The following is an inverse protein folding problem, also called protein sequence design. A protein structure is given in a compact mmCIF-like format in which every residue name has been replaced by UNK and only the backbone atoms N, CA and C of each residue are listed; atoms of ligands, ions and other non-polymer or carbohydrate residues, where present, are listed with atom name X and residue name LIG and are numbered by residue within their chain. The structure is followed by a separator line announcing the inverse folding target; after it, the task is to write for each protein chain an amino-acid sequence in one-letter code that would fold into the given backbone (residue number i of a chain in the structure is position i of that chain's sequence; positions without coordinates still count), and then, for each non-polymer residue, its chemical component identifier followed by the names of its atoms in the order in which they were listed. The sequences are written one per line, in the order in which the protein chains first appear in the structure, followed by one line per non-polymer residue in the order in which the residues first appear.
data_IF_772271504119
#
_entry.id   IF_772271504119
#
_cell.length_a   1.000
_cell.length_b   1.000
_cell.length_c   1.000
_cell.angle_alpha   90.00
_cell.angle_beta   90.00
_cell.angle_gamma   90.00
#
_symmetry.space_group_name_H-M   'P 1'
#
loop_
_entity.id
_entity.type
_entity.pdbx_description
1 polymer ?
#
# COMPACT_ATOMS: atom_id res chain seq x y z
N UNK A 1 31.09 -0.77 -18.19
CA UNK A 1 32.28 -0.59 -17.10
C UNK A 1 30.54 -0.96 -15.99
N UNK A 2 30.45 -1.52 -15.28
CA UNK A 2 29.29 -2.34 -14.22
C UNK A 2 29.27 -1.13 -13.14
N UNK A 3 28.36 -0.84 -13.43
CA UNK A 3 27.95 -0.12 -11.85
C UNK A 3 27.26 -1.38 -10.25
N UNK A 4 28.43 -1.62 -9.92
CA UNK A 4 28.06 -2.41 -9.02
C UNK A 4 28.32 -1.40 -7.57
N UNK A 5 27.49 -0.42 -7.71
CA UNK A 5 27.16 0.31 -6.20
C UNK A 5 26.21 -0.36 -5.19
N UNK A 6 27.42 -1.40 -4.84
CA UNK A 6 25.82 -2.01 -3.46
C UNK A 6 25.69 -1.13 -2.41
N UNK A 7 24.52 -0.68 -2.21
CA UNK A 7 23.86 0.00 -0.80
C UNK A 7 24.36 -0.86 0.03
N UNK A 8 25.26 -0.92 1.38
CA UNK A 8 24.32 -1.34 2.32
C UNK A 8 24.09 -0.37 3.29
N UNK A 9 22.12 -0.48 3.85
CA UNK A 9 22.15 0.26 4.49
C UNK A 9 21.63 -0.82 5.86
N UNK A 10 22.28 -0.64 6.75
CA UNK A 10 22.27 -1.48 7.87
C UNK A 10 21.01 -1.53 8.63
N UNK A 11 19.97 -2.05 8.28
CA UNK A 11 18.51 -1.35 9.21
C UNK A 11 18.49 -2.10 10.43
N UNK A 12 18.47 -0.72 11.28
CA UNK A 12 18.44 -1.15 13.02
C UNK A 12 16.85 -2.22 12.84
N UNK A 13 16.46 -2.57 13.75
CA UNK A 13 14.71 -3.07 14.01
C UNK A 13 13.70 -1.99 14.11
N UNK A 14 14.20 -0.78 13.92
CA UNK A 14 12.90 0.44 14.18
C UNK A 14 12.18 0.11 13.48
N UNK A 15 10.95 0.99 13.29
CA UNK A 15 9.81 0.73 12.65
C UNK A 15 10.34 2.36 11.65
N UNK A 16 10.19 2.22 9.99
CA UNK A 16 10.17 2.98 9.53
C UNK A 16 9.68 3.82 9.26
N UNK A 17 10.30 5.60 9.27
CA UNK A 17 9.60 6.59 9.67
C UNK A 17 8.96 6.97 8.09
N UNK A 18 7.65 7.59 8.26
CA UNK A 18 7.08 8.10 6.83
C UNK A 18 8.07 9.52 6.63
N UNK A 19 8.62 9.57 5.20
CA UNK A 19 9.12 11.03 4.58
C UNK A 19 7.78 11.77 4.00
N UNK A 20 7.75 12.95 4.85
CA UNK A 20 6.79 13.96 4.15
C UNK A 20 7.26 14.75 2.69
N UNK A 21 6.50 14.89 2.10
CA UNK A 21 7.13 15.42 0.90
C UNK A 21 5.82 16.32 0.16
N UNK A 22 5.65 17.49 -0.77
CA UNK A 22 4.90 17.76 -1.74
C UNK A 22 5.53 18.31 -3.42
N UNK A 23 4.76 17.86 -3.90
CA UNK A 23 5.11 18.04 -5.48
C UNK A 23 4.25 19.10 -6.00
N UNK A 24 4.50 20.17 -6.98
CA UNK A 24 4.13 20.95 -7.81
C UNK A 24 4.99 21.32 -9.19
N UNK A 25 3.91 20.94 -10.16
CA UNK A 25 4.79 20.95 -11.25
C UNK A 25 6.07 20.34 -11.67
N UNK A 26 7.49 21.41 -11.47
CA UNK A 26 8.69 20.43 -12.30
C UNK A 26 9.75 20.00 -10.53
N UNK A 27 8.68 20.12 -9.34
CA UNK A 27 9.51 20.13 -8.22
C UNK A 27 8.65 19.48 -7.12
N UNK A 28 9.83 18.84 -6.49
CA UNK A 28 9.35 17.87 -5.17
C UNK A 28 10.48 18.61 -3.91
N UNK A 29 9.18 19.05 -3.33
CA UNK A 29 9.47 19.44 -2.07
C UNK A 29 9.67 18.63 -0.69
N UNK A 30 10.60 18.53 0.04
CA UNK A 30 11.00 17.31 0.95
C UNK A 30 10.78 18.17 2.50
N UNK A 31 9.85 17.88 2.61
CA UNK A 31 9.60 18.68 4.37
C UNK A 31 10.52 17.52 5.05
N UNK A 32 11.22 18.78 5.97
CA UNK A 32 12.62 17.99 7.03
C UNK A 32 11.51 18.68 8.63
N UNK A 33 10.61 17.97 9.05
CA UNK A 33 10.37 18.43 10.52
C UNK A 33 11.62 18.21 11.61
N UNK A 34 12.31 17.17 11.49
CA UNK A 34 13.48 16.93 12.18
C UNK A 34 14.89 16.48 11.17
N UNK A 35 16.02 16.80 11.33
CA UNK A 35 17.01 16.68 10.62
C UNK A 35 17.37 15.42 9.74
N UNK A 36 17.53 15.30 8.70
CA UNK A 36 17.91 13.69 8.45
C UNK A 36 19.49 13.93 8.10
N UNK A 37 20.13 12.71 8.71
CA UNK A 37 21.88 12.70 8.31
C UNK A 37 22.02 12.13 7.20
N UNK A 38 20.66 11.88 6.31
CA UNK A 38 21.17 11.48 4.92
C UNK A 38 19.59 11.49 4.13
N UNK A 39 19.97 12.24 3.29
CA UNK A 39 18.53 12.08 1.99
C UNK A 39 19.07 11.65 0.63
N UNK A 40 18.40 10.72 0.29
CA UNK A 40 19.21 10.29 -1.37
C UNK A 40 17.72 10.39 -2.44
N UNK A 41 17.88 11.10 -3.08
CA UNK A 41 16.60 11.40 -4.46
C UNK A 41 17.15 10.86 -5.89
N UNK A 42 16.63 9.86 -6.00
CA UNK A 42 17.28 9.40 -7.08
C UNK A 42 15.74 9.55 -8.99
N UNK A 43 16.43 9.69 -9.48
CA UNK A 43 15.46 9.88 -10.80
C UNK A 43 16.02 8.62 -12.20
N UNK A 44 15.06 7.59 -12.63
CA UNK A 44 15.15 6.41 -13.15
C UNK A 44 16.59 5.58 -12.39
N UNK A 45 16.94 5.95 -11.16
CA UNK A 45 18.42 5.17 -10.76
C UNK A 45 19.18 6.62 -10.76
N UNK A 46 19.46 6.81 -11.36
CA UNK A 46 20.52 8.43 -11.17
C UNK A 46 20.47 8.79 -9.93
N UNK A 47 21.03 9.63 -9.34
CA UNK A 47 21.40 10.05 -7.94
C UNK A 47 21.18 11.80 -8.84
N UNK A 48 20.19 12.34 -7.78
CA UNK A 48 19.65 13.77 -7.85
C UNK A 48 20.15 14.47 -6.64
N UNK A 49 20.23 13.65 -5.46
CA UNK A 49 20.67 14.09 -3.95
C UNK A 49 21.12 13.40 -3.34
N UNK A 50 22.13 13.37 -2.73
CA UNK A 50 22.73 12.56 -1.99
C UNK A 50 23.49 13.46 -0.69
N UNK A 51 22.87 14.22 0.19
CA UNK A 51 23.40 14.69 1.52
C UNK A 51 22.19 14.66 2.56
N UNK A 52 23.05 15.07 3.71
CA UNK A 52 21.87 15.72 4.98
C UNK A 52 21.72 17.03 4.70
N UNK A 53 19.87 16.80 5.61
CA UNK A 53 19.34 17.64 5.41
C UNK A 53 18.98 18.35 6.54
N UNK A 54 18.97 19.56 7.21
CA UNK A 54 18.77 19.96 8.39
C UNK A 54 16.86 21.46 8.13
N UNK A 55 16.76 21.13 6.95
CA UNK A 55 15.63 21.75 6.64
C UNK A 55 15.22 21.87 5.29
N UNK A 56 13.73 21.90 5.12
CA UNK A 56 12.82 21.74 3.43
C UNK A 56 13.97 21.74 2.87
N UNK A 57 14.02 21.50 1.49
CA UNK A 57 15.14 20.99 0.29
C UNK A 57 13.54 21.06 -0.82
N UNK A 58 14.55 22.10 -1.85
CA UNK A 58 13.54 21.61 -3.14
C UNK A 58 13.91 21.29 -4.01
N UNK A 59 13.88 20.13 -4.87
CA UNK A 59 14.22 19.47 -5.46
C UNK A 59 13.77 19.59 -7.24
N UNK A 60 14.74 20.11 -7.55
CA UNK A 60 14.06 20.27 -9.38
C UNK A 60 14.52 19.07 -10.02
N UNK A 61 13.46 18.95 -10.82
CA UNK A 61 13.10 17.88 -11.61
C UNK A 61 13.92 17.71 -12.82
N UNK A 62 15.18 16.73 -13.61
CA UNK A 62 15.74 16.81 -14.45
C UNK A 62 14.92 17.51 -15.79
N UNK A 63 15.80 18.24 -16.54
CA UNK A 63 15.11 18.57 -17.99
C UNK A 63 14.93 17.46 -18.92
N UNK A 64 15.82 16.07 -18.61
CA UNK A 64 15.47 15.07 -20.06
C UNK A 64 14.53 14.69 -19.06
N UNK A 65 13.69 14.54 -18.04
CA UNK A 65 12.56 14.08 -17.64
C UNK A 65 11.09 14.63 -18.65
N UNK A 66 11.24 15.75 -18.81
CA UNK A 66 10.10 16.29 -20.07
C UNK A 66 9.95 15.54 -21.12
N UNK A 67 11.11 14.84 -21.65
CA UNK A 67 10.89 14.30 -22.91
C UNK A 67 10.38 12.79 -22.41
N UNK A 68 9.97 12.54 -21.53
CA UNK A 68 9.56 10.92 -20.85
C UNK A 68 8.34 10.54 -20.51
N UNK A 69 7.64 10.07 -21.17
CA UNK A 69 5.97 9.94 -20.51
C UNK A 69 5.79 9.53 -19.34
N UNK A 70 6.53 9.01 -18.72
CA UNK A 70 6.35 8.05 -17.43
C UNK A 70 7.96 7.84 -16.78
N UNK A 71 8.04 8.58 -15.90
CA UNK A 71 9.20 8.39 -14.92
C UNK A 71 9.06 8.38 -12.78
N UNK A 72 10.34 8.66 -12.72
CA UNK A 72 10.08 8.14 -11.13
C UNK A 72 10.77 9.03 -10.38
N UNK A 73 10.57 9.76 -9.11
CA UNK A 73 11.62 10.11 -8.07
C UNK A 73 11.42 9.18 -6.87
N UNK A 74 12.23 8.56 -7.24
CA UNK A 74 12.61 7.69 -5.71
C UNK A 74 13.26 8.47 -4.47
N UNK A 75 12.36 8.78 -3.21
CA UNK A 75 13.18 9.22 -2.28
C UNK A 75 13.53 8.62 -1.20
N UNK A 76 14.84 8.22 -0.63
CA UNK A 76 14.90 7.59 0.99
C UNK A 76 15.82 8.30 1.84
N UNK A 77 15.50 8.26 3.09
CA UNK A 77 15.90 9.60 3.75
C UNK A 77 16.34 7.97 5.12
N UNK A 78 17.28 8.63 5.79
CA UNK A 78 17.82 8.07 7.23
C UNK A 78 17.76 9.21 8.00
N UNK A 79 17.34 9.10 9.50
CA UNK A 79 17.02 9.90 10.36
C UNK A 79 18.13 8.92 11.74
N UNK A 80 19.67 9.24 12.40
CA UNK A 80 19.68 8.29 12.95
C UNK A 80 20.14 7.12 12.52
N UNK A 81 19.49 6.07 13.88
CA UNK A 81 19.43 4.53 12.91
C UNK A 81 18.59 4.31 12.21
N UNK A 82 17.87 5.11 11.93
CA UNK A 82 16.37 4.69 11.34
C UNK A 82 16.09 5.44 10.10
N UNK A 83 15.32 4.44 9.15
CA UNK A 83 15.53 4.75 7.61
C UNK A 83 13.81 5.15 7.18
N UNK A 84 13.64 5.87 6.15
CA UNK A 84 12.54 6.54 5.47
C UNK A 84 11.27 5.47 5.18
N UNK A 85 10.51 4.92 5.20
CA UNK A 85 9.71 4.42 4.09
C UNK A 85 9.88 5.43 2.64
N UNK A 86 10.21 4.11 1.88
CA UNK A 86 10.63 4.58 0.04
C UNK A 86 9.46 5.16 -0.45
N UNK A 87 9.60 6.31 -0.78
CA UNK A 87 8.40 7.46 -1.26
C UNK A 87 9.36 6.91 -2.76
N UNK A 88 8.01 6.94 -3.09
CA UNK A 88 7.86 6.93 -5.36
C UNK A 88 7.02 8.44 -5.93
N UNK A 89 7.72 8.85 -6.30
CA UNK A 89 6.39 9.95 -6.84
C UNK A 89 6.60 10.09 -8.56
N UNK A 90 5.42 9.71 -9.28
CA UNK A 90 5.21 9.26 -10.43
C UNK A 90 5.62 10.57 -10.99
N UNK A 91 6.39 10.83 -12.17
CA UNK A 91 6.48 12.00 -13.41
C UNK A 91 5.68 11.89 -14.52
N UNK A 92 4.86 12.56 -15.09
CA UNK A 92 4.26 12.74 -16.70
C UNK A 92 5.11 13.88 -17.69
N UNK A 93 5.69 13.64 -17.94
CA UNK A 93 6.57 14.77 -18.65
C UNK A 93 7.72 15.45 -18.17
N UNK A 94 7.64 15.12 -17.06
CA UNK A 94 8.34 15.65 -15.75
C UNK A 94 7.79 16.24 -14.91
N UNK A 95 6.92 16.24 -15.24
CA UNK A 95 5.35 17.28 -13.98
C UNK A 95 5.15 16.05 -12.91
N UNK A 96 5.24 16.48 -11.71
CA UNK A 96 5.16 16.25 -10.53
C UNK A 96 3.34 14.91 -10.56
N UNK A 97 3.15 14.61 -10.88
CA UNK A 97 1.82 13.88 -10.56
C UNK A 97 1.38 13.91 -8.90
N UNK A 98 0.62 14.56 -8.58
CA UNK A 98 0.22 14.73 -7.17
C UNK A 98 -1.45 14.40 -7.12
N UNK A 99 -2.31 13.13 -5.80
CA UNK A 99 -3.33 13.30 -6.19
C UNK A 99 -4.52 12.57 -6.32
N UNK A 100 -5.61 12.71 -6.00
CA UNK A 100 -6.05 10.99 -6.45
C UNK A 100 -6.71 11.33 -8.33
N UNK A 101 -6.77 12.81 -8.45
CA UNK A 101 -7.14 13.07 -9.94
C UNK A 101 -6.09 12.50 -10.92
N UNK A 102 -5.00 12.47 -10.96
CA UNK A 102 -3.79 12.22 -11.52
C UNK A 102 -3.37 11.15 -11.95
N UNK A 103 -4.63 10.02 -12.37
CA UNK A 103 -4.36 9.23 -13.39
C UNK A 103 -2.98 8.39 -13.18
N UNK A 104 -2.60 7.98 -12.27
CA UNK A 104 -2.42 6.56 -11.73
C UNK A 104 -2.92 5.75 -12.72
N UNK A 105 -1.78 5.14 -13.37
CA UNK A 105 -2.48 4.53 -14.52
C UNK A 105 -2.22 2.03 -14.22
N UNK A 106 -2.09 1.60 -14.57
CA UNK A 106 -2.04 0.59 -14.75
C UNK A 106 -0.63 -0.17 -14.75
N UNK A 107 0.09 1.10 -15.50
CA UNK A 107 1.40 0.93 -15.45
C UNK A 107 2.18 1.43 -14.58
N UNK A 108 1.78 2.30 -13.67
CA UNK A 108 2.24 2.79 -12.68
C UNK A 108 2.27 1.97 -11.08
N UNK A 109 2.22 0.57 -11.46
CA UNK A 109 2.55 -0.66 -10.33
C UNK A 109 3.17 -0.26 -9.42
N UNK A 110 4.63 0.47 -9.90
CA UNK A 110 5.71 0.33 -8.46
C UNK A 110 5.17 1.99 -7.82
N UNK A 111 4.32 2.62 -8.08
CA UNK A 111 3.72 3.59 -6.65
C UNK A 111 2.65 3.28 -6.24
N UNK A 112 2.65 1.68 -6.72
CA UNK A 112 0.97 1.12 -5.69
C UNK A 112 1.61 0.54 -3.94
N UNK A 113 0.63 1.50 -3.46
CA UNK A 113 0.84 0.96 -1.73
C UNK A 113 -0.43 0.12 -1.88
N UNK A 114 -0.50 -1.26 -1.75
CA UNK A 114 -1.58 -2.26 -1.25
C UNK A 114 -1.67 -2.37 -0.36
N UNK A 115 -3.29 -2.29 0.35
CA UNK A 115 -3.67 -2.67 1.31
C UNK A 115 -4.58 -4.28 0.77
N UNK A 116 -3.97 -5.08 1.76
CA UNK A 116 -4.78 -6.60 1.36
C UNK A 116 -5.93 -6.73 2.65
N UNK A 117 -7.04 -6.71 2.02
CA UNK A 117 -8.17 -6.29 2.71
C UNK A 117 -8.75 -7.78 2.77
N UNK A 118 -8.97 -8.76 4.04
CA UNK A 118 -9.66 -9.80 4.15
C UNK A 118 -11.11 -9.48 4.17
N UNK A 119 -11.65 -9.71 3.67
CA UNK A 119 -13.30 -8.81 3.37
C UNK A 119 -13.96 -9.10 5.13
N UNK A 120 -14.28 -10.48 5.31
CA UNK A 120 -15.07 -10.60 6.51
C UNK A 120 -14.37 -10.64 8.03
N UNK A 121 -13.10 -10.01 7.47
CA UNK A 121 -12.13 -10.10 9.27
C UNK A 121 -12.19 -8.28 9.25
N UNK A 122 -12.36 -7.62 8.27
CA UNK A 122 -11.75 -5.98 8.43
C UNK A 122 -12.82 -5.08 9.23
N UNK A 123 -14.02 -5.05 8.33
CA UNK A 123 -15.29 -4.44 9.17
C UNK A 123 -16.42 -4.60 8.56
N UNK A 124 -17.56 -4.63 10.05
CA UNK A 124 -18.46 -4.84 9.69
C UNK A 124 -20.01 -4.02 9.65
N UNK A 125 -19.62 -3.07 7.92
CA UNK A 125 -20.65 -1.87 8.09
C UNK A 125 -22.22 -2.34 8.32
N UNK A 126 -22.69 -3.40 8.38
CA UNK A 126 -24.07 -4.00 8.06
C UNK A 126 -24.38 -5.43 9.09
N UNK A 127 -24.45 -5.05 10.46
CA UNK A 127 -25.24 -6.50 11.00
C UNK A 127 -25.94 -7.23 10.80
N UNK A 128 -27.28 -6.72 9.84
CA UNK A 128 -28.07 -7.38 9.47
C UNK A 128 -28.15 -8.42 8.07
N UNK A 129 -27.08 -8.60 7.48
CA UNK A 129 -26.28 -9.53 6.31
C UNK A 129 -25.25 -10.67 7.43
N UNK A 130 -24.89 -10.58 8.58
CA UNK A 130 -24.17 -11.31 8.98
C UNK A 130 -25.52 -12.96 9.41
N UNK A 131 -24.53 -13.98 8.76
CA UNK A 131 -24.99 -15.00 8.41
C UNK A 131 -23.80 -16.64 8.92
N UNK A 132 -23.07 -16.37 10.07
CA UNK A 132 -22.07 -17.46 10.21
C UNK A 132 -23.08 -18.85 9.75
N UNK A 133 -21.91 -19.98 9.81
CA UNK A 133 -22.36 -21.00 9.72
C UNK A 133 -23.15 -21.38 10.73
N UNK A 134 -24.16 -22.45 10.84
CA UNK A 134 -24.76 -22.94 12.56
C UNK A 134 -24.23 -24.26 12.52
N UNK A 135 -22.74 -24.86 12.67
CA UNK A 135 -22.19 -25.87 12.62
C UNK A 135 -20.97 -25.72 13.96
N UNK A 136 -21.97 -26.45 15.30
CA UNK A 136 -20.56 -26.80 16.47
C UNK A 136 -19.32 -26.91 16.30
N UNK A 137 -18.84 -27.51 14.90
CA UNK A 137 -18.00 -28.43 14.85
C UNK A 137 -16.79 -27.38 14.15
N UNK A 138 -17.22 -26.46 13.95
CA UNK A 138 -16.63 -25.22 13.17
C UNK A 138 -16.02 -24.34 14.54
N UNK A 139 -14.69 -24.26 14.91
CA UNK A 139 -14.42 -23.19 15.53
C UNK A 139 -15.13 -21.46 15.43
N UNK A 140 -15.57 -20.89 16.51
CA UNK A 140 -15.86 -19.64 15.99
C UNK A 140 -15.00 -18.48 15.42
N UNK A 141 -13.32 -18.59 15.68
CA UNK A 141 -12.42 -17.92 14.73
C UNK A 141 -12.45 -18.53 13.23
N UNK A 142 -13.19 -19.82 12.83
CA UNK A 142 -12.98 -20.40 11.26
C UNK A 142 -14.33 -19.79 10.91
N UNK A 143 -15.06 -19.28 11.68
CA UNK A 143 -16.79 -18.89 10.74
C UNK A 143 -16.60 -17.52 10.58
N UNK A 144 -17.82 -16.80 9.74
CA UNK A 144 -18.09 -15.52 9.30
C UNK A 144 -17.98 -15.08 10.26
N UNK A 145 -17.39 -14.01 10.58
CA UNK A 145 -16.93 -12.45 11.47
C UNK A 145 -18.38 -11.58 10.94
N UNK A 146 -18.50 -11.21 9.59
CA UNK A 146 -20.01 -10.11 9.11
C UNK A 146 -18.78 -9.19 8.59
N UNK A 147 -17.62 -9.00 8.41
CA UNK A 147 -17.12 -7.87 7.76
C UNK A 147 -17.39 -8.31 6.16
N UNK A 148 -18.10 -6.67 5.61
CA UNK A 148 -18.89 -6.71 4.45
C UNK A 148 -18.28 -5.93 3.47
N UNK A 149 -18.78 -5.04 2.30
CA UNK A 149 -18.30 -4.64 1.38
C UNK A 149 -18.66 -3.02 1.75
N UNK A 150 -19.80 -2.87 2.78
CA UNK A 150 -19.98 -1.92 3.84
C UNK A 150 -19.40 -1.20 4.22
N UNK A 151 -18.83 -1.92 5.21
CA UNK A 151 -17.57 -1.97 6.25
C UNK A 151 -16.12 -1.25 5.07
N UNK A 152 -16.06 -1.62 4.19
CA UNK A 152 -14.93 -1.06 3.32
C UNK A 152 -15.21 -0.34 2.49
N UNK A 153 -16.49 -0.28 2.54
CA UNK A 153 -16.88 1.68 1.84
C UNK A 153 -17.07 2.84 2.93
N UNK A 154 -17.34 2.12 3.85
CA UNK A 154 -16.68 3.25 5.08
C UNK A 154 -15.68 3.96 5.75
N UNK A 155 -14.92 2.72 5.68
CA UNK A 155 -13.11 2.90 5.95
C UNK A 155 -12.62 4.05 4.91
N UNK A 156 -13.53 3.58 3.41
CA UNK A 156 -12.86 4.35 2.03
C UNK A 156 -13.57 6.04 2.43
N UNK A 157 -14.73 6.18 2.83
CA UNK A 157 -15.76 7.52 2.80
C UNK A 157 -14.81 8.28 4.34
N UNK A 158 -14.67 7.38 5.51
CA UNK A 158 -13.95 8.01 6.39
C UNK A 158 -12.28 8.24 6.28
N UNK A 159 -11.51 8.50 5.12
CA UNK A 159 -10.25 8.41 4.96
C UNK A 159 -9.09 7.62 5.66
N UNK A 160 -9.29 6.23 6.97
CA UNK A 160 -8.58 5.40 6.99
C UNK A 160 -7.52 4.92 6.27
N UNK A 161 -7.71 4.47 4.73
CA UNK A 161 -6.74 4.24 3.92
C UNK A 161 -5.69 5.11 3.49
N UNK A 162 -6.08 6.93 3.54
CA UNK A 162 -5.45 8.15 3.32
C UNK A 162 -4.59 7.95 4.28
N UNK A 163 -5.41 8.07 5.33
CA UNK A 163 -3.93 7.91 6.06
C UNK A 163 -2.89 6.77 6.62
N UNK A 164 -3.39 6.03 6.10
CA UNK A 164 -1.98 4.65 6.00
C UNK A 164 -1.43 5.09 4.65
N UNK A 165 -1.29 6.22 3.98
CA UNK A 165 -0.76 5.80 3.17
C UNK A 165 -1.52 5.21 1.64
N UNK A 166 -2.16 4.60 1.82
CA UNK A 166 -2.58 3.29 0.72
C UNK A 166 -3.22 4.06 -0.55
N UNK A 167 -3.02 3.62 -1.80
CA UNK A 167 -3.05 4.15 -3.03
C UNK A 167 -4.02 2.82 -3.89
N UNK A 168 -3.94 1.72 -3.01
CA UNK A 168 -4.87 0.48 -3.68
C UNK A 168 -5.42 0.20 -2.72
N UNK A 169 -6.27 -1.03 -2.88
CA UNK A 169 -6.92 -1.91 -1.97
C UNK A 169 -7.16 -3.37 -3.27
N UNK A 170 -6.11 -4.48 -2.72
CA UNK A 170 -6.37 -6.14 -2.92
C UNK A 170 -7.61 -6.52 -1.99
N UNK A 171 -8.75 -6.89 -2.34
CA UNK A 171 -9.59 -7.54 -1.69
C UNK A 171 -10.03 -8.70 -1.92
N UNK A 172 -10.46 -9.78 -0.57
CA UNK A 172 -10.45 -11.19 -0.90
C UNK A 172 -11.36 -11.56 -2.09
N UNK A 173 -11.36 -12.64 -2.46
CA UNK A 173 -12.68 -12.89 -3.59
C UNK A 173 -14.07 -12.54 -2.99
N UNK A 174 -15.01 -11.66 -3.41
CA UNK A 174 -16.32 -11.24 -2.94
C UNK A 174 -17.14 -12.28 -3.79
N UNK A 175 -16.87 -13.35 -4.58
CA UNK A 175 -18.30 -13.97 -4.68
C UNK A 175 -18.62 -14.96 -4.13
N UNK A 176 -20.12 -15.11 -4.58
CA UNK A 176 -20.79 -16.01 -3.16
C UNK A 176 -20.13 -17.54 -2.94
N UNK A 177 -19.52 -17.85 -1.47
CA UNK A 177 -19.06 -19.28 -0.86
C UNK A 177 -20.47 -19.57 -0.56
N UNK A 178 -19.35 -21.30 -0.43
CA UNK A 178 -20.81 -22.63 0.30
C UNK A 178 -20.67 -21.89 1.76
N UNK A 179 -22.30 -21.94 2.32
CA UNK A 179 -22.85 -21.96 3.36
C UNK A 179 -22.91 -23.28 4.38
N UNK A 180 -22.06 -23.87 4.42
CA UNK A 180 -21.84 -24.89 4.31
C UNK A 180 -20.38 -24.91 5.82
N UNK A 181 -20.02 -26.04 6.47
CA UNK A 181 -18.74 -26.63 7.06
C UNK A 181 -17.65 -27.63 5.89
N UNK A 182 -16.80 -27.06 5.90
CA UNK A 182 -15.68 -28.10 5.13
C UNK A 182 -14.93 -28.56 5.97
N UNK A 183 -13.97 -29.84 6.51
CA UNK A 183 -13.17 -30.67 7.06
C UNK A 183 -12.24 -30.42 6.03
N UNK A 184 -10.96 -29.82 6.63
CA UNK A 184 -9.40 -29.89 6.22
C UNK A 184 -8.89 -31.11 5.64
N UNK A 185 -8.43 -31.36 4.71
CA UNK A 185 -7.91 -32.85 4.39
C UNK A 185 -7.00 -33.85 5.63
N UNK A 186 -5.71 -32.32 5.88
CA UNK A 186 -5.33 -32.85 6.39
C UNK A 186 -5.60 -33.21 8.43
N UNK A 187 -4.73 -33.81 9.19
CA UNK A 187 -4.76 -33.94 10.57
C UNK A 187 -4.47 -32.75 11.47
N UNK A 188 -5.24 -31.94 12.25
CA UNK A 188 -6.49 -32.36 12.90
C UNK A 188 -7.56 -32.79 12.50
N UNK A 189 -8.01 -32.27 10.84
CA UNK A 189 -9.39 -31.93 9.89
C UNK A 189 -10.47 -31.92 11.01
N UNK A 190 -9.72 -30.22 11.23
CA UNK A 190 -10.67 -29.15 11.69
C UNK A 190 -11.42 -28.71 10.45
N UNK A 191 -12.79 -28.31 11.01
CA UNK A 191 -13.75 -27.77 9.98
C UNK A 191 -13.91 -25.83 10.00
N UNK A 192 -13.76 -25.41 8.78
CA UNK A 192 -14.20 -23.93 8.79
C UNK A 192 -15.31 -23.98 7.48
N UNK A 193 -15.90 -22.49 7.93
CA UNK A 193 -16.38 -21.77 6.38
C UNK A 193 -15.77 -21.08 5.76
N UNK A 194 -16.45 -20.95 4.50
CA UNK A 194 -15.61 -20.25 3.61
C UNK A 194 -15.31 -18.58 3.39
N UNK A 195 -15.70 -18.25 4.93
CA UNK A 195 -14.91 -16.67 5.02
C UNK A 195 -14.21 -16.25 4.40
N UNK A 196 -13.11 -16.71 3.95
CA UNK A 196 -11.76 -16.67 2.96
C UNK A 196 -12.36 -15.75 1.79
N UNK A 197 -13.66 -16.25 0.97
CA UNK A 197 -13.56 -16.00 0.14
C UNK A 197 -13.70 -16.92 -1.20
N UNK A 198 -12.09 -17.71 -0.73
CA UNK A 198 -11.46 -18.37 -2.21
C UNK A 198 -12.45 -19.54 -2.47
N UNK A 199 -13.30 -20.20 -2.03
CA UNK A 199 -14.02 -21.45 -2.83
C UNK A 199 -15.71 -20.99 -3.56
N UNK A 200 -15.37 -19.89 -4.27
CA UNK A 200 -16.52 -19.45 -4.93
C UNK A 200 -17.20 -20.63 -5.35
N UNK A 201 -18.78 -20.46 -4.99
CA UNK A 201 -19.64 -21.62 -5.50
C UNK A 201 -20.55 -20.78 -6.74
N UNK A 202 -20.46 -19.47 -6.76
CA UNK A 202 -21.06 -18.68 -7.94
C UNK A 202 -20.18 -17.08 -8.04
N UNK A 203 -19.42 -16.86 -9.51
CA UNK A 203 -19.20 -15.80 -10.00
C UNK A 203 -20.28 -14.92 -10.08
N UNK A 204 -21.65 -14.91 -10.35
CA UNK A 204 -22.83 -14.13 -10.26
C UNK A 204 -23.41 -13.59 -9.30
N UNK A 205 -22.98 -13.91 -8.12
CA UNK A 205 -23.53 -13.24 -6.98
C UNK A 205 -22.45 -13.19 -5.75
N UNK A 206 -22.77 -12.38 -5.02
CA UNK A 206 -21.55 -11.72 -4.46
C UNK A 206 -22.62 -12.51 -3.19
#
# INVERSE_FOLDING_TARGET
GGFNSVWTIESTSEAAFPLSWRGYDYKVNILVDEPLSRCIALWNGEILLDKELNSDYTLSIPEAAKSIERSYITLIAQQDSSLSQDVMIPLHYGQVIVGPKNKLTRSDYENWRLYFVLVDRFYNGNLANDHPVEDERIHPKANYYGGDLEGIQDALANGYFNELGTNGLWISPIAQNPWTAYQEWMEPKRFYSGYHGYWPKSSSKV
#
